data_IF_418971182829
#
_entry.id   IF_418971182829
#
_cell.length_a   1.000
_cell.length_b   1.000
_cell.length_c   1.000
_cell.angle_alpha   90.00
_cell.angle_beta   90.00
_cell.angle_gamma   90.00
#
_symmetry.space_group_name_H-M   'P 1'
#
loop_
_entity.id
_entity.type
_entity.pdbx_description
1 polymer ?
#
# COMPACT_ATOMS: atom_id res chain seq x y z
N UNK A 1 -40.18 -35.14 21.66
CA UNK A 1 -39.40 -36.27 21.83
C UNK A 1 -39.75 -37.27 23.00
N UNK A 2 -40.76 -38.01 22.66
CA UNK A 2 -40.72 -39.34 23.40
C UNK A 2 -39.66 -40.45 24.07
N UNK A 3 -38.87 -39.93 24.99
CA UNK A 3 -37.86 -40.64 25.22
C UNK A 3 -38.47 -42.06 26.35
N UNK A 4 -38.41 -43.43 25.77
CA UNK A 4 -38.70 -44.03 27.33
C UNK A 4 -37.41 -45.00 27.82
N UNK A 5 -37.68 -44.71 29.47
CA UNK A 5 -36.37 -44.77 30.12
C UNK A 5 -36.72 -46.30 30.87
N UNK A 6 -35.83 -47.08 30.20
CA UNK A 6 -35.78 -48.68 30.37
C UNK A 6 -35.27 -48.92 31.85
N UNK A 7 -34.02 -47.82 32.08
CA UNK A 7 -33.44 -48.35 33.68
C UNK A 7 -33.33 -47.01 33.99
N UNK A 8 -32.65 -46.22 35.29
CA UNK A 8 -32.26 -45.59 35.80
C UNK A 8 -31.72 -46.07 37.09
N UNK A 9 -30.17 -45.80 37.28
CA UNK A 9 -29.30 -45.66 38.50
C UNK A 9 -28.51 -44.88 38.95
N UNK A 10 -28.49 -44.40 40.17
CA UNK A 10 -27.30 -43.56 40.66
C UNK A 10 -26.01 -44.46 40.37
N UNK A 11 -25.01 -43.35 39.92
CA UNK A 11 -23.92 -43.56 40.08
C UNK A 11 -23.25 -42.79 40.15
N UNK A 12 -22.64 -42.79 41.84
CA UNK A 12 -21.67 -42.02 42.40
C UNK A 12 -20.28 -41.43 42.26
N UNK A 13 -19.82 -42.62 41.40
CA UNK A 13 -18.57 -41.84 40.27
C UNK A 13 -18.68 -41.16 39.29
N UNK A 14 -19.86 -40.69 38.80
CA UNK A 14 -19.81 -39.13 37.76
C UNK A 14 -20.55 -38.46 38.58
N UNK A 15 -19.72 -37.23 38.12
CA UNK A 15 -20.14 -36.07 38.85
C UNK A 15 -20.37 -34.57 37.58
N UNK A 16 -21.63 -34.05 38.30
CA UNK A 16 -21.77 -33.31 36.70
C UNK A 16 -20.95 -31.85 36.43
N UNK A 17 -20.34 -31.73 35.26
CA UNK A 17 -19.58 -30.75 35.12
C UNK A 17 -20.48 -28.83 36.13
N UNK A 18 -21.82 -29.00 35.90
CA UNK A 18 -22.39 -27.86 36.24
C UNK A 18 -22.30 -27.25 37.50
N UNK A 19 -23.06 -28.27 38.16
CA UNK A 19 -23.18 -28.40 39.90
C UNK A 19 -21.95 -28.93 40.55
N UNK A 20 -21.67 -30.43 40.35
CA UNK A 20 -20.60 -31.43 41.08
C UNK A 20 -21.40 -32.11 42.00
N UNK A 21 -23.06 -32.58 41.73
CA UNK A 21 -23.95 -33.28 41.97
C UNK A 21 -23.48 -34.54 41.60
N UNK A 22 -23.74 -35.80 42.13
CA UNK A 22 -23.99 -36.94 41.67
C UNK A 22 -24.82 -37.14 40.38
N UNK A 23 -24.85 -38.29 39.59
CA UNK A 23 -25.37 -38.05 38.49
C UNK A 23 -25.94 -39.80 38.20
N UNK A 24 -27.63 -39.78 37.64
CA UNK A 24 -27.86 -40.87 37.32
C UNK A 24 -27.67 -41.35 36.06
N UNK A 25 -26.81 -42.68 35.58
CA UNK A 25 -27.30 -43.57 34.88
C UNK A 25 -28.38 -43.73 33.95
N UNK A 26 -28.87 -43.31 33.02
CA UNK A 26 -30.21 -43.62 32.12
C UNK A 26 -29.68 -44.60 30.98
N UNK A 27 -30.44 -45.55 30.75
CA UNK A 27 -30.78 -46.38 29.62
C UNK A 27 -32.19 -46.26 28.99
N UNK A 28 -32.55 -45.52 27.90
CA UNK A 28 -33.12 -44.86 27.24
C UNK A 28 -33.41 -45.52 26.39
N UNK A 29 -34.55 -45.40 24.98
CA UNK A 29 -34.82 -45.92 23.82
C UNK A 29 -35.28 -44.89 23.34
N UNK A 30 -34.73 -44.65 22.48
CA UNK A 30 -35.62 -43.15 21.28
C UNK A 30 -35.90 -43.79 19.84
N UNK A 31 -36.75 -44.49 19.62
CA UNK A 31 -37.67 -45.04 17.83
C UNK A 31 -36.54 -45.87 17.77
N UNK A 32 -36.72 -47.21 18.77
CA UNK A 32 -36.13 -48.19 18.61
C UNK A 32 -34.66 -48.57 18.74
N UNK A 33 -34.00 -47.44 19.02
CA UNK A 33 -32.29 -46.88 19.54
C UNK A 33 -32.06 -47.05 20.83
N UNK A 34 -30.92 -47.87 21.01
CA UNK A 34 -30.65 -47.34 22.53
C UNK A 34 -29.83 -46.23 22.90
N UNK A 35 -30.52 -45.51 23.70
CA UNK A 35 -30.07 -44.45 24.38
C UNK A 35 -29.37 -44.00 25.71
N UNK A 36 -28.19 -44.54 26.10
CA UNK A 36 -27.07 -44.19 26.97
C UNK A 36 -26.70 -42.68 27.60
N UNK A 37 -27.53 -42.34 28.63
CA UNK A 37 -27.22 -40.80 29.05
C UNK A 37 -26.73 -40.66 30.49
N UNK A 38 -26.13 -39.44 30.65
CA UNK A 38 -26.15 -38.98 32.54
C UNK A 38 -26.95 -37.99 32.72
N UNK A 39 -28.36 -37.90 33.78
CA UNK A 39 -28.58 -36.86 33.84
C UNK A 39 -28.43 -36.66 35.79
N UNK A 40 -28.00 -35.46 35.65
CA UNK A 40 -27.93 -35.10 37.27
C UNK A 40 -29.22 -34.80 38.15
N UNK A 41 -28.73 -35.16 39.32
CA UNK A 41 -29.77 -35.27 40.10
C UNK A 41 -30.03 -33.60 40.40
N UNK A 42 -29.75 -32.84 40.36
CA UNK A 42 -29.99 -31.53 40.84
C UNK A 42 -30.29 -30.31 39.79
N UNK A 43 -29.59 -30.86 38.62
CA UNK A 43 -29.35 -29.44 38.07
C UNK A 43 -30.25 -30.03 36.72
N UNK A 44 -31.06 -31.16 36.32
CA UNK A 44 -30.98 -32.32 35.44
C UNK A 44 -30.17 -31.90 34.09
N UNK A 45 -29.07 -31.65 34.03
CA UNK A 45 -28.29 -31.91 33.42
C UNK A 45 -28.31 -32.96 32.80
N UNK A 46 -28.01 -33.07 31.29
CA UNK A 46 -27.89 -34.29 30.52
C UNK A 46 -26.98 -34.26 29.99
N UNK A 47 -25.63 -35.42 30.17
CA UNK A 47 -24.37 -35.63 29.01
C UNK A 47 -24.71 -36.95 28.53
N UNK A 48 -24.82 -36.63 27.37
CA UNK A 48 -25.00 -37.64 26.18
C UNK A 48 -23.29 -38.00 25.37
N UNK A 49 -23.60 -39.44 25.19
CA UNK A 49 -22.24 -39.91 24.39
C UNK A 49 -21.78 -39.80 23.30
N UNK A 50 -23.00 -39.15 22.38
CA UNK A 50 -22.85 -38.84 20.89
C UNK A 50 -23.01 -37.25 21.10
N UNK A 51 -22.61 -36.71 19.81
CA UNK A 51 -22.68 -35.30 19.57
C UNK A 51 -24.27 -34.45 19.31
N UNK A 52 -25.47 -35.75 18.72
CA UNK A 52 -26.02 -35.78 18.29
C UNK A 52 -27.19 -35.02 19.39
N UNK A 53 -26.89 -35.35 20.27
CA UNK A 53 -27.94 -35.39 21.10
C UNK A 53 -27.80 -34.06 22.06
N UNK A 54 -28.86 -32.79 22.62
CA UNK A 54 -28.10 -31.56 23.43
C UNK A 54 -29.04 -31.27 24.28
N UNK A 55 -28.14 -31.01 25.70
CA UNK A 55 -29.24 -30.91 26.95
C UNK A 55 -29.94 -29.46 27.12
N UNK A 56 -30.76 -29.79 27.36
CA UNK A 56 -32.00 -28.91 27.39
C UNK A 56 -32.67 -28.10 29.12
N UNK A 57 -31.47 -28.45 30.42
CA UNK A 57 -31.23 -27.73 30.97
C UNK A 57 -31.50 -26.19 30.92
N UNK A 58 -31.85 -25.51 31.75
CA UNK A 58 -31.53 -24.04 31.81
C UNK A 58 -30.36 -23.27 31.71
N UNK A 59 -29.49 -23.80 32.58
CA UNK A 59 -27.82 -23.26 31.94
C UNK A 59 -27.39 -23.47 30.14
N UNK A 60 -28.07 -24.58 30.00
CA UNK A 60 -27.34 -24.90 28.47
C UNK A 60 -28.07 -24.33 27.80
N UNK A 61 -29.82 -24.16 28.28
CA UNK A 61 -30.26 -23.37 26.94
C UNK A 61 -29.62 -22.13 27.05
N UNK A 62 -29.27 -21.09 28.20
CA UNK A 62 -28.98 -19.88 28.27
C UNK A 62 -27.65 -20.13 27.80
N UNK A 63 -26.59 -20.94 27.66
CA UNK A 63 -25.17 -20.65 27.12
C UNK A 63 -25.55 -20.51 25.57
N UNK A 64 -26.53 -21.68 24.83
CA UNK A 64 -26.92 -21.98 23.84
C UNK A 64 -27.75 -20.15 23.07
N UNK A 65 -28.47 -19.79 23.87
CA UNK A 65 -28.78 -18.65 23.56
C UNK A 65 -27.73 -17.16 23.61
N UNK A 66 -27.28 -17.37 24.05
CA UNK A 66 -26.06 -16.36 24.22
C UNK A 66 -25.03 -16.56 23.14
N UNK A 67 -25.06 -17.74 22.88
CA UNK A 67 -24.05 -18.40 21.68
C UNK A 67 -24.53 -17.88 20.20
N UNK A 68 -25.80 -18.01 20.90
CA UNK A 68 -26.65 -17.69 18.93
C UNK A 68 -26.98 -16.31 18.53
N UNK A 69 -26.59 -15.76 19.94
CA UNK A 69 -26.94 -14.10 19.66
C UNK A 69 -25.44 -13.92 19.28
N UNK A 70 -24.26 -13.97 20.03
CA UNK A 70 -22.73 -13.93 19.44
C UNK A 70 -22.16 -14.07 18.15
N UNK A 71 -23.29 -15.40 17.52
CA UNK A 71 -22.52 -15.85 16.64
C UNK A 71 -23.68 -14.73 15.43
N UNK A 72 -24.43 -14.41 15.89
CA UNK A 72 -25.65 -13.79 14.51
C UNK A 72 -25.30 -11.90 14.45
N UNK A 73 -24.43 -11.51 15.81
CA UNK A 73 -23.45 -10.09 16.29
C UNK A 73 -22.87 -10.39 15.29
N UNK A 74 -21.93 -11.65 15.33
CA UNK A 74 -20.83 -11.12 14.26
C UNK A 74 -21.16 -11.46 12.72
N UNK A 75 -22.29 -12.63 12.41
CA UNK A 75 -22.51 -12.15 10.93
C UNK A 75 -23.31 -11.38 10.63
N UNK A 76 -24.21 -9.71 11.54
CA UNK A 76 -24.05 -9.00 11.04
C UNK A 76 -23.03 -8.24 10.76
N UNK A 77 -22.01 -8.00 11.73
CA UNK A 77 -20.65 -7.14 10.94
C UNK A 77 -20.25 -8.05 10.45
N UNK A 78 -20.01 -9.15 9.62
CA UNK A 78 -19.28 -9.48 8.57
C UNK A 78 -20.33 -8.59 7.42
N UNK A 79 -21.60 -8.98 7.32
CA UNK A 79 -22.83 -8.66 6.28
C UNK A 79 -22.16 -7.05 6.67
N UNK A 80 -22.32 -6.43 7.28
CA UNK A 80 -22.39 -4.96 7.35
C UNK A 80 -20.58 -4.51 6.65
N UNK A 81 -19.51 -5.47 6.98
CA UNK A 81 -18.49 -5.11 6.78
C UNK A 81 -18.51 -5.51 4.78
N UNK A 82 -18.99 -6.52 4.32
CA UNK A 82 -18.99 -6.41 3.24
C UNK A 82 -19.85 -5.61 2.34
N UNK A 83 -20.30 -4.60 3.22
CA UNK A 83 -21.23 -3.68 2.45
C UNK A 83 -19.93 -2.11 2.11
N UNK A 84 -19.03 -2.45 3.00
CA UNK A 84 -18.21 -1.21 3.19
C UNK A 84 -16.89 -1.26 2.31
N UNK A 85 -16.67 -2.47 1.22
CA UNK A 85 -15.69 -2.50 0.78
C UNK A 85 -15.72 -2.28 -0.48
N UNK A 86 -14.89 -1.07 -0.70
CA UNK A 86 -14.44 0.05 -1.86
C UNK A 86 -13.76 -0.93 -2.69
N UNK A 87 -14.10 -1.46 -3.74
CA UNK A 87 -13.45 -1.88 -5.05
C UNK A 87 -12.99 -0.89 -5.70
N UNK A 88 -11.82 -0.46 -5.63
CA UNK A 88 -10.99 0.19 -6.11
C UNK A 88 -10.28 -0.81 -7.97
N UNK A 89 -10.64 -0.15 -9.32
CA UNK A 89 -10.10 -0.21 -9.79
C UNK A 89 -8.80 0.29 -10.51
N UNK A 90 -7.96 -0.53 -11.10
CA UNK A 90 -6.26 -0.51 -10.84
C UNK A 90 -6.30 0.77 -11.48
N UNK A 91 -7.04 1.20 -12.61
CA UNK A 91 -7.03 2.39 -13.65
C UNK A 91 -7.54 3.66 -12.78
N UNK A 92 -8.08 3.60 -11.37
CA UNK A 92 -8.44 4.34 -10.81
C UNK A 92 -7.51 4.97 -9.76
N UNK A 93 -6.48 4.13 -8.88
CA UNK A 93 -5.43 4.52 -8.28
C UNK A 93 -4.70 5.93 -9.07
N UNK A 94 -4.10 6.56 -8.53
CA UNK A 94 -3.43 7.65 -8.56
C UNK A 94 -1.93 7.14 -9.42
N UNK A 95 -1.20 8.22 -9.87
CA UNK A 95 -0.14 7.54 -11.14
C UNK A 95 1.11 6.97 -9.60
N UNK A 96 1.72 7.86 -8.52
CA UNK A 96 1.87 7.88 -7.23
C UNK A 96 1.68 6.26 -6.58
N UNK A 97 0.61 6.08 -6.32
CA UNK A 97 0.49 4.51 -5.90
C UNK A 97 0.31 3.44 -7.20
N UNK A 98 -0.10 3.39 -8.28
CA UNK A 98 -0.03 2.71 -9.20
C UNK A 98 2.04 2.43 -9.49
N UNK A 99 2.99 3.51 -8.87
CA UNK A 99 4.21 3.71 -9.30
C UNK A 99 5.01 2.83 -8.07
N UNK A 100 4.47 2.83 -7.04
CA UNK A 100 4.73 2.72 -5.68
C UNK A 100 4.38 1.21 -6.00
N UNK A 101 3.35 0.66 -6.05
CA UNK A 101 2.80 -0.96 -6.50
C UNK A 101 3.70 -1.93 -7.21
N UNK A 102 4.15 -0.94 -8.45
CA UNK A 102 5.24 -1.65 -9.04
C UNK A 102 6.38 -1.25 -8.60
N UNK A 103 7.16 -0.97 -7.87
CA UNK A 103 8.44 -0.90 -6.89
C UNK A 103 8.67 -1.67 -6.07
N UNK A 104 7.35 -2.75 -5.51
CA UNK A 104 6.76 -3.38 -4.67
C UNK A 104 7.08 -4.90 -5.22
N UNK A 105 5.94 -4.93 -6.45
CA UNK A 105 6.11 -6.18 -7.04
C UNK A 105 7.22 -6.46 -8.04
N UNK A 106 7.86 -5.28 -8.34
CA UNK A 106 8.60 -5.71 -10.18
C UNK A 106 9.43 -6.72 -9.46
N UNK A 107 10.10 -6.66 -8.57
CA UNK A 107 11.50 -7.82 -8.08
C UNK A 107 10.46 -9.08 -7.46
N UNK A 108 9.53 -9.30 -6.90
CA UNK A 108 9.18 -10.13 -6.44
C UNK A 108 7.90 -11.41 -7.50
N UNK A 109 7.52 -10.87 -8.29
CA UNK A 109 6.57 -11.41 -9.30
C UNK A 109 7.01 -11.63 -10.59
N UNK A 110 7.87 -12.80 -11.32
CA UNK A 110 8.09 -12.74 -12.59
C UNK A 110 7.85 -14.27 -12.88
N UNK A 111 7.50 -14.20 -14.71
CA UNK A 111 7.22 -15.22 -15.63
C UNK A 111 7.95 -17.10 -14.98
N UNK A 112 7.65 -17.56 -14.89
CA UNK A 112 8.04 -18.67 -14.40
C UNK A 112 8.58 -19.58 -12.93
N UNK A 113 8.44 -18.19 -12.09
CA UNK A 113 8.78 -18.43 -10.60
C UNK A 113 7.78 -18.82 -9.72
N UNK A 114 7.59 -19.53 -8.90
CA UNK A 114 6.63 -19.49 -7.69
C UNK A 114 6.63 -18.67 -7.30
N UNK A 115 6.06 -17.77 -7.01
CA UNK A 115 5.72 -16.44 -6.08
C UNK A 115 4.51 -16.56 -5.15
N UNK A 116 4.36 -15.88 -3.85
CA UNK A 116 3.16 -15.74 -3.13
C UNK A 116 2.74 -14.54 -3.50
N UNK A 117 0.98 -15.12 -3.37
CA UNK A 117 0.44 -13.93 -3.83
C UNK A 117 0.02 -12.80 -2.65
N UNK A 118 0.44 -13.03 -1.37
CA UNK A 118 0.11 -12.02 -0.56
C UNK A 118 2.26 -11.31 -0.22
N UNK A 119 1.88 -10.05 0.30
CA UNK A 119 3.09 -9.26 0.35
C UNK A 119 3.05 -9.12 1.90
N UNK A 120 4.85 -10.00 1.95
CA UNK A 120 4.54 -10.10 3.60
C UNK A 120 5.50 -8.59 4.09
N UNK A 121 5.32 -7.81 4.33
CA UNK A 121 5.45 -6.70 4.23
C UNK A 121 7.35 -6.55 5.21
N UNK A 122 7.06 -7.60 6.50
CA UNK A 122 8.49 -7.67 7.33
C UNK A 122 9.42 -7.96 6.47
N UNK A 123 9.03 -9.05 5.17
CA UNK A 123 10.58 -9.45 4.46
C UNK A 123 11.06 -8.49 3.64
N UNK A 124 10.22 -7.18 3.25
CA UNK A 124 10.66 -6.26 2.56
C UNK A 124 10.94 -5.18 2.95
N UNK A 125 10.36 -4.80 3.76
CA UNK A 125 10.08 -3.01 4.55
C UNK A 125 11.86 -2.64 4.54
N UNK A 126 12.57 -3.19 4.60
CA UNK A 126 14.10 -2.56 4.89
C UNK A 126 14.81 -2.25 3.45
N UNK A 127 14.32 -3.07 2.24
CA UNK A 127 14.20 -3.03 0.72
C UNK A 127 14.59 -1.27 0.58
N UNK A 128 15.61 -0.65 -0.48
CA UNK A 128 15.09 0.15 -0.95
C UNK A 128 14.15 0.62 -2.11
N UNK A 129 13.02 0.52 -1.81
CA UNK A 129 11.75 0.21 -2.64
C UNK A 129 11.43 2.21 -3.11
N UNK A 130 11.40 2.93 -2.08
CA UNK A 130 11.48 4.89 -1.98
C UNK A 130 12.74 4.81 -1.27
N UNK A 131 13.09 6.05 -2.08
CA UNK A 131 14.16 6.71 -1.61
C UNK A 131 14.77 6.69 0.37
N UNK A 132 13.36 6.49 0.92
CA UNK A 132 13.61 6.58 2.20
C UNK A 132 12.28 5.28 2.88
N UNK A 133 12.81 4.89 4.04
CA UNK A 133 11.90 4.23 5.05
C UNK A 133 10.70 4.80 5.43
N UNK A 134 10.71 5.61 5.89
CA UNK A 134 9.83 7.06 6.32
C UNK A 134 8.32 7.00 5.01
N UNK A 135 9.18 7.43 3.87
CA UNK A 135 8.24 7.75 2.84
C UNK A 135 7.32 6.22 2.39
N UNK A 136 8.27 5.29 2.28
CA UNK A 136 7.85 3.98 2.19
C UNK A 136 6.81 3.57 3.43
N UNK A 137 7.13 3.46 4.61
CA UNK A 137 6.09 3.80 5.47
C UNK A 137 4.79 4.15 5.23
N UNK A 138 5.00 5.40 5.20
CA UNK A 138 3.74 6.00 4.62
C UNK A 138 3.18 6.00 3.67
N UNK A 139 3.65 5.58 2.16
CA UNK A 139 2.59 5.31 0.98
C UNK A 139 1.90 3.29 1.60
N UNK A 140 2.31 2.96 2.10
CA UNK A 140 1.77 1.44 2.83
C UNK A 140 0.79 1.82 3.44
N UNK A 141 1.16 2.95 4.25
CA UNK A 141 -0.38 3.02 5.21
C UNK A 141 -1.21 3.74 4.79
N UNK A 142 -1.21 4.71 3.47
CA UNK A 142 -2.16 5.16 2.48
C UNK A 142 -2.93 4.38 1.75
N UNK A 143 -2.13 3.21 1.48
CA UNK A 143 -2.39 1.77 0.74
C UNK A 143 -3.59 1.13 1.52
N UNK A 144 -3.08 0.94 2.84
CA UNK A 144 -4.03 0.31 3.26
C UNK A 144 -5.58 1.01 4.19
N UNK A 145 -4.99 2.56 4.48
CA UNK A 145 -5.90 3.58 4.65
C UNK A 145 -6.97 3.67 3.26
N UNK A 146 -6.35 3.31 2.03
CA UNK A 146 -7.40 3.52 1.25
C UNK A 146 -8.19 2.10 0.17
N UNK A 147 -8.02 0.93 1.10
CA UNK A 147 -8.32 -0.35 0.99
C UNK A 147 -7.97 -1.00 -0.46
N UNK A 148 -6.90 -0.07 -0.48
CA UNK A 148 -5.97 -1.10 -1.81
C UNK A 148 -5.57 -2.20 -1.57
N UNK A 149 -4.49 -2.21 -0.20
CA UNK A 149 -4.39 -2.86 0.74
C UNK A 149 -4.76 -3.49 1.87
N UNK A 150 -5.01 -4.91 1.81
CA UNK A 150 -6.08 -5.27 2.64
C UNK A 150 -5.43 -6.59 3.53
N UNK A 151 -5.23 -6.17 5.18
CA UNK A 151 -4.37 -7.06 5.65
C UNK A 151 -4.99 -8.21 5.93
N UNK A 152 -4.05 -9.38 6.05
CA UNK A 152 -5.45 -10.66 6.59
C UNK A 152 -5.62 -10.94 7.83
N UNK A 153 -7.21 -11.31 8.11
CA UNK A 153 -7.97 -10.79 9.35
C UNK A 153 -7.49 -12.12 9.97
N UNK A 154 -6.89 -13.10 9.72
CA UNK A 154 -6.78 -14.41 10.22
C UNK A 154 -5.42 -15.04 10.76
N UNK A 155 -4.37 -14.64 10.12
CA UNK A 155 -3.12 -15.33 10.41
C UNK A 155 -2.31 -14.53 11.51
N UNK A 156 -1.43 -15.16 12.35
CA UNK A 156 -0.74 -14.92 12.97
C UNK A 156 0.49 -13.77 12.77
N UNK A 157 0.54 -13.68 11.60
CA UNK A 157 1.30 -12.48 10.97
C UNK A 157 0.56 -11.61 10.50
N UNK A 158 0.56 -10.43 11.38
CA UNK A 158 -0.19 -9.44 11.30
C UNK A 158 0.76 -7.86 10.37
N UNK A 159 1.51 -8.77 9.92
CA UNK A 159 1.64 -7.88 8.39
C UNK A 159 1.95 -8.47 7.02
N UNK A 160 0.61 -9.31 6.58
CA UNK A 160 0.81 -10.34 5.76
C UNK A 160 -0.54 -9.37 4.67
N UNK A 161 -0.41 -8.60 3.49
CA UNK A 161 -1.58 -8.05 2.89
C UNK A 161 -1.81 -8.73 1.85
N UNK A 162 -3.04 -8.70 1.20
CA UNK A 162 -3.52 -8.88 -0.39
C UNK A 162 -3.64 -7.74 -1.04
N UNK A 163 -3.44 -7.02 -2.43
CA UNK A 163 -3.92 -6.30 -3.03
C UNK A 163 -5.53 -6.47 -3.49
N UNK A 164 -6.32 -5.33 -3.12
CA UNK A 164 -7.60 -5.79 -3.49
C UNK A 164 -8.10 -4.40 -4.28
N UNK A 165 -7.70 -4.99 -5.87
CA UNK A 165 -8.21 -3.83 -6.93
C UNK A 165 -8.44 -4.71 -8.37
N UNK A 166 -9.61 -4.24 -8.93
CA UNK A 166 -9.79 -4.93 -10.17
C UNK A 166 -9.06 -4.92 -10.96
N UNK A 167 -9.12 -5.15 -11.85
CA UNK A 167 -8.32 -5.35 -13.54
C UNK A 167 -9.55 -5.74 -14.24
N UNK A 168 -9.65 -5.04 -15.46
CA UNK A 168 -10.16 -5.50 -16.81
C UNK A 168 -11.58 -6.15 -16.89
N UNK A 169 -12.42 -6.45 -16.11
CA UNK A 169 -13.88 -7.72 -15.49
C UNK A 169 -13.70 -8.35 -14.65
N UNK A 170 -12.17 -8.65 -13.73
CA UNK A 170 -11.49 -9.44 -13.02
C UNK A 170 -11.72 -8.64 -11.57
N UNK A 171 -12.85 -9.09 -10.72
CA UNK A 171 -12.97 -8.67 -9.43
C UNK A 171 -11.58 -9.01 -8.31
N UNK A 172 -10.85 -9.91 -8.77
CA UNK A 172 -9.95 -10.82 -7.87
C UNK A 172 -8.76 -11.33 -8.93
N UNK A 173 -8.18 -10.16 -9.54
CA UNK A 173 -7.11 -10.38 -10.38
C UNK A 173 -5.89 -10.77 -9.53
N UNK A 174 -4.91 -11.62 -10.82
CA UNK A 174 -3.94 -12.16 -9.47
C UNK A 174 -2.80 -11.38 -9.53
N UNK A 175 -1.83 -11.40 -8.39
CA UNK A 175 -0.69 -10.70 -8.32
C UNK A 175 0.09 -10.47 -9.52
N UNK A 176 0.22 -11.51 -9.96
CA UNK A 176 1.19 -11.46 -11.86
C UNK A 176 0.08 -10.60 -12.14
N UNK A 177 -0.96 -10.61 -12.47
CA UNK A 177 -2.16 -10.31 -13.78
C UNK A 177 -1.75 -8.54 -13.44
N UNK A 178 -1.86 -8.04 -11.79
CA UNK A 178 -1.44 -6.79 -11.50
C UNK A 178 -0.59 -6.18 -11.95
N UNK A 179 0.58 -7.05 -11.81
CA UNK A 179 2.32 -7.08 -12.18
C UNK A 179 2.31 -6.53 -13.43
N UNK A 180 1.79 -7.21 -14.43
CA UNK A 180 2.42 -7.08 -15.69
C UNK A 180 1.46 -5.90 -15.97
N UNK A 181 0.10 -5.97 -15.80
CA UNK A 181 -0.79 -4.61 -16.31
C UNK A 181 0.09 -3.12 -15.79
N UNK A 182 0.97 -3.32 -14.92
CA UNK A 182 1.42 -2.47 -14.32
C UNK A 182 2.94 -1.98 -14.53
N UNK A 183 3.49 -2.99 -15.27
CA UNK A 183 4.87 -2.88 -16.04
C UNK A 183 4.53 -2.41 -17.61
N UNK A 184 3.33 -2.98 -18.34
CA UNK A 184 2.96 -2.43 -19.29
C UNK A 184 2.72 -0.79 -19.39
N UNK A 185 1.71 -0.46 -18.21
CA UNK A 185 2.16 1.05 -18.18
C UNK A 185 3.67 1.41 -17.74
N UNK A 186 4.63 1.63 -17.44
CA UNK A 186 5.46 2.02 -16.92
C UNK A 186 6.90 1.67 -17.94
N UNK A 187 6.82 0.40 -18.45
CA UNK A 187 8.04 -0.41 -18.82
C UNK A 187 8.04 0.06 -20.22
N UNK A 188 6.70 -0.49 -21.31
CA UNK A 188 6.33 -0.29 -22.45
C UNK A 188 5.99 1.18 -22.82
N UNK A 189 6.02 1.62 -23.76
CA UNK A 189 5.64 2.56 -24.25
C UNK A 189 4.63 2.99 -24.13
N UNK A 190 3.77 4.42 -23.81
CA UNK A 190 2.32 4.62 -23.49
C UNK A 190 1.37 4.56 -24.22
N UNK A 191 1.40 3.77 -25.54
CA UNK A 191 0.51 3.20 -26.63
C UNK A 191 0.24 2.00 -25.94
N UNK A 192 0.77 1.06 -24.95
CA UNK A 192 -0.17 -0.19 -24.50
C UNK A 192 -0.72 0.12 -22.90
N UNK A 193 -0.92 1.50 -22.40
CA UNK A 193 -2.10 1.98 -21.67
C UNK A 193 -0.83 2.92 -20.74
N UNK A 194 -1.96 3.94 -20.11
CA UNK A 194 -1.36 5.41 -19.33
C UNK A 194 -1.53 5.25 -18.15
N UNK A 195 -0.30 5.29 -16.96
CA UNK A 195 -0.67 4.90 -15.84
C UNK A 195 -0.76 5.96 -14.76
N UNK A 196 -1.20 7.73 -15.57
CA UNK A 196 -1.63 8.74 -14.97
C UNK A 196 -2.72 9.20 -15.68
N UNK A 197 -3.22 10.20 -14.86
CA UNK A 197 -4.64 10.96 -15.48
C UNK A 197 -4.09 12.26 -16.32
N UNK A 198 -3.30 12.64 -15.64
CA UNK A 198 -3.17 14.15 -15.95
C UNK A 198 -1.37 14.30 -15.68
N UNK A 199 -0.81 15.41 -17.09
CA UNK A 199 -0.05 15.42 -17.24
C UNK A 199 0.57 16.33 -15.58
N UNK A 200 0.42 17.13 -14.58
CA UNK A 200 0.46 17.35 -13.51
C UNK A 200 0.43 16.00 -12.68
N UNK A 201 -0.59 15.51 -12.47
CA UNK A 201 -0.32 14.25 -11.28
C UNK A 201 1.47 13.40 -11.81
N UNK A 202 1.98 13.52 -12.73
CA UNK A 202 3.70 13.06 -13.33
C UNK A 202 4.34 13.84 -12.47
N UNK A 203 4.26 14.94 -13.12
CA UNK A 203 5.22 16.18 -12.49
C UNK A 203 5.15 16.06 -11.23
N UNK A 204 4.27 16.45 -10.19
CA UNK A 204 3.71 16.22 -9.06
C UNK A 204 4.70 14.85 -8.41
N UNK A 205 4.60 13.90 -8.84
CA UNK A 205 5.08 12.52 -8.58
C UNK A 205 7.03 12.93 -8.90
N UNK A 206 6.90 13.29 -9.64
CA UNK A 206 8.31 13.44 -10.14
C UNK A 206 9.38 14.76 -8.85
N UNK A 207 8.21 15.43 -8.89
CA UNK A 207 8.32 16.67 -7.70
C UNK A 207 8.88 15.93 -6.24
N UNK A 208 7.78 15.08 -5.59
CA UNK A 208 7.77 14.16 -4.73
C UNK A 208 9.09 13.09 -4.37
N UNK A 209 9.00 12.55 -5.56
CA UNK A 209 10.59 11.63 -5.48
C UNK A 209 11.79 12.20 -5.41
N UNK A 210 11.76 13.91 -5.70
CA UNK A 210 13.48 14.05 -6.20
C UNK A 210 13.37 14.53 -4.97
N UNK A 211 12.56 15.36 -3.65
CA UNK A 211 12.20 15.97 -2.61
C UNK A 211 12.61 14.44 -1.73
N UNK A 212 12.52 13.44 -2.00
CA UNK A 212 12.75 12.37 -1.00
C UNK A 212 13.94 11.84 -1.11
N UNK A 213 14.71 11.59 -2.17
CA UNK A 213 16.16 11.90 -2.74
C UNK A 213 16.80 13.21 -1.95
N UNK A 214 16.39 14.22 -1.57
CA UNK A 214 16.85 15.22 -0.62
C UNK A 214 16.66 14.53 0.31
N UNK A 215 15.94 14.09 1.16
CA UNK A 215 15.96 13.49 2.42
C UNK A 215 16.43 12.72 2.60
N UNK A 216 16.65 11.38 2.30
CA UNK A 216 17.82 10.51 1.79
C UNK A 216 18.93 11.02 1.87
N UNK A 217 19.36 12.16 1.22
CA UNK A 217 20.75 13.02 1.58
C UNK A 217 20.61 13.57 3.07
N UNK A 218 19.59 14.33 3.21
CA UNK A 218 20.88 14.29 4.15
C UNK A 218 20.56 13.37 5.75
N UNK A 219 19.85 12.69 5.60
CA UNK A 219 19.78 11.38 6.96
C UNK A 219 20.93 10.80 6.61
N UNK A 220 21.58 10.50 5.17
CA UNK A 220 22.75 9.72 5.01
C UNK A 220 23.91 10.67 5.93
N UNK A 221 24.04 12.42 5.24
CA UNK A 221 24.91 12.69 5.73
C UNK A 221 24.78 12.96 7.05
N UNK A 222 23.98 13.84 7.97
CA UNK A 222 23.98 13.39 9.39
C UNK A 222 23.51 12.08 10.58
N UNK A 223 23.49 11.23 9.74
CA UNK A 223 24.24 9.35 10.18
C UNK A 223 25.14 9.66 10.46
N UNK A 224 26.55 10.16 9.79
CA UNK A 224 27.53 10.14 10.54
C UNK A 224 28.51 11.04 11.64
N UNK A 225 27.06 11.68 12.05
CA UNK A 225 27.26 12.40 13.26
C UNK A 225 26.59 12.12 14.04
N UNK A 226 25.53 10.70 14.38
CA UNK A 226 24.66 10.62 14.92
C UNK A 226 23.79 11.15 15.14
N UNK A 227 22.96 12.13 14.58
CA UNK A 227 21.85 12.84 14.66
C UNK A 227 20.95 12.43 13.68
N UNK A 228 19.66 12.40 14.25
CA UNK A 228 18.34 12.47 13.61
C UNK A 228 18.20 13.63 12.75
N UNK A 229 17.73 12.87 11.32
CA UNK A 229 17.12 14.25 10.66
C UNK A 229 15.74 13.78 10.07
N UNK A 230 14.77 14.87 9.46
CA UNK A 230 13.50 14.06 8.83
C UNK A 230 13.21 15.32 8.19
N UNK A 231 12.47 15.31 6.67
CA UNK A 231 11.64 16.03 6.40
C UNK A 231 10.39 16.80 6.74
N UNK A 232 10.49 17.65 6.59
CA UNK A 232 8.68 18.62 7.35
C UNK A 232 7.87 19.10 5.86
N UNK A 233 6.86 19.48 5.71
CA UNK A 233 6.40 19.92 5.30
C UNK A 233 6.64 21.50 4.56
N UNK A 234 7.12 22.52 5.66
CA UNK A 234 7.56 23.62 5.35
C UNK A 234 8.94 23.43 4.34
N UNK A 235 9.85 22.76 4.74
CA UNK A 235 11.26 22.22 4.11
C UNK A 235 10.81 22.01 3.05
N UNK A 236 9.99 20.97 2.88
CA UNK A 236 9.43 19.99 1.53
C UNK A 236 9.05 21.40 0.22
N UNK A 237 8.16 22.45 0.85
CA UNK A 237 7.72 24.23 -0.17
C UNK A 237 8.78 24.29 -0.43
N UNK A 238 9.60 24.66 0.42
CA UNK A 238 10.89 25.05 -0.03
C UNK A 238 12.05 24.32 -1.24
N UNK A 239 11.93 22.87 -0.98
CA UNK A 239 12.71 22.14 -1.76
C UNK A 239 12.10 22.39 -2.92
N UNK A 240 10.81 22.23 -3.03
CA UNK A 240 10.17 22.46 -4.75
C UNK A 240 9.90 23.38 -5.05
N UNK A 241 10.20 24.81 -4.81
CA UNK A 241 10.94 25.69 -5.24
C UNK A 241 12.67 25.90 -5.94
N UNK A 242 13.45 25.44 -4.70
CA UNK A 242 14.79 25.44 -5.57
C UNK A 242 14.95 24.34 -6.73
N UNK A 243 13.87 23.19 -6.18
CA UNK A 243 13.92 22.04 -8.21
C UNK A 243 13.04 22.52 -8.99
N UNK A 244 12.47 23.91 -9.32
CA UNK A 244 12.28 24.90 -10.55
C UNK A 244 13.59 25.37 -10.89
N UNK A 245 14.48 26.12 -10.20
CA UNK A 245 15.85 26.67 -10.79
C UNK A 245 16.90 25.92 -10.60
N UNK A 246 17.41 25.14 -9.92
CA UNK A 246 18.61 24.40 -9.27
C UNK A 246 18.55 22.64 -9.89
N UNK A 247 19.88 22.29 -10.39
CA UNK A 247 20.25 21.21 -10.51
C UNK A 247 19.89 20.71 -9.05
N UNK A 248 19.13 18.84 -9.51
CA UNK A 248 18.89 18.10 -7.68
C UNK A 248 20.70 18.01 -7.01
N UNK A 249 21.37 17.65 -7.51
CA UNK A 249 22.78 18.08 -7.13
C UNK A 249 23.31 19.15 -6.79
N UNK A 250 23.28 20.23 -7.33
CA UNK A 250 23.20 21.56 -6.76
C UNK A 250 22.52 22.06 -5.52
N UNK A 251 21.47 20.93 -5.11
CA UNK A 251 20.37 21.12 -3.64
C UNK A 251 20.92 20.27 -2.86
N UNK A 252 21.91 19.23 -3.44
CA UNK A 252 22.87 18.31 -2.21
C UNK A 252 23.97 18.98 -1.70
N UNK A 253 25.03 19.90 -2.21
CA UNK A 253 25.58 20.96 -2.33
C UNK A 253 25.48 21.93 -1.27
N UNK A 254 24.23 22.75 -1.30
CA UNK A 254 23.64 23.52 -1.17
C UNK A 254 23.03 23.01 0.83
N UNK A 255 22.62 22.00 0.76
CA UNK A 255 22.15 21.11 1.59
C UNK A 255 23.65 20.56 2.48
N UNK A 256 24.16 19.77 2.18
CA UNK A 256 26.09 19.57 2.65
C UNK A 256 26.60 20.84 3.58
N UNK A 257 26.59 22.01 3.06
CA UNK A 257 27.14 23.06 3.50
C UNK A 257 26.61 23.65 4.77
N UNK A 258 25.19 23.85 4.32
CA UNK A 258 24.56 24.37 5.14
C UNK A 258 24.23 23.24 6.74
N UNK A 259 24.26 21.57 6.78
CA UNK A 259 24.49 21.41 7.22
C UNK A 259 25.62 21.05 7.96
N UNK A 260 27.02 21.32 7.55
CA UNK A 260 27.93 21.20 7.99
C UNK A 260 28.72 22.73 8.85
N UNK A 261 27.84 23.82 8.22
CA UNK A 261 27.90 24.78 9.08
C UNK A 261 26.72 24.80 10.40
N UNK A 262 26.02 24.10 10.34
CA UNK A 262 24.59 23.95 11.36
C UNK A 262 25.88 22.69 12.61
N UNK A 263 26.27 22.43 12.14
CA UNK A 263 27.07 21.18 12.71
C UNK A 263 28.21 21.66 13.34
N UNK A 264 28.84 22.62 12.86
CA UNK A 264 30.48 22.98 13.46
C UNK A 264 30.01 24.10 14.46
N UNK A 265 28.66 24.86 13.89
CA UNK A 265 28.12 25.61 15.20
C UNK A 265 27.69 25.12 16.39
N UNK A 266 27.46 23.71 16.47
CA UNK A 266 26.77 22.89 17.33
C UNK A 266 25.12 23.09 17.55
N UNK A 267 24.77 23.63 17.07
CA UNK A 267 23.27 24.02 16.87
C UNK A 267 22.13 22.99 16.38
N UNK A 268 22.62 21.56 15.78
CA UNK A 268 22.01 20.52 15.56
C UNK A 268 21.79 19.84 16.55
N UNK A 269 20.91 19.24 16.74
CA UNK A 269 20.19 18.23 17.74
C UNK A 269 20.08 16.81 17.59
N UNK A 270 20.91 15.93 18.49
CA UNK A 270 20.97 14.66 18.22
C UNK A 270 19.34 13.74 17.78
N UNK A 271 18.21 14.10 18.02
CA UNK A 271 17.03 13.48 17.94
C UNK A 271 16.45 15.15 17.25
N UNK A 272 15.74 14.92 15.86
CA UNK A 272 14.63 15.67 15.14
C UNK A 272 13.71 16.35 15.87
N UNK A 273 13.49 16.40 17.24
CA UNK A 273 12.28 16.71 18.05
C UNK A 273 11.32 17.79 17.39
N UNK A 274 9.92 17.69 16.61
CA UNK A 274 9.09 18.91 16.51
C UNK A 274 9.78 19.47 15.34
N UNK A 275 10.97 18.84 14.65
CA UNK A 275 11.23 19.08 13.25
C UNK A 275 12.62 20.32 13.44
N UNK A 276 12.67 20.71 14.62
CA UNK A 276 13.86 21.75 14.85
C UNK A 276 15.02 21.75 13.84
N UNK A 277 15.71 20.65 13.70
CA UNK A 277 16.71 20.43 12.54
C UNK A 277 16.67 20.88 11.35
N UNK A 278 15.30 20.38 10.55
CA UNK A 278 14.89 20.28 9.43
C UNK A 278 14.86 22.27 9.19
N UNK A 279 14.37 22.83 10.24
CA UNK A 279 13.61 23.96 10.37
C UNK A 279 15.28 25.27 10.62
N UNK A 280 15.83 24.44 11.07
CA UNK A 280 17.48 25.41 11.11
C UNK A 280 18.18 24.95 10.00
N UNK A 281 18.04 24.12 9.27
CA UNK A 281 18.47 23.41 7.62
C UNK A 281 17.95 24.68 7.04
N UNK A 282 16.28 24.28 6.94
CA UNK A 282 15.66 25.17 5.87
C UNK A 282 15.90 26.91 6.11
N UNK A 283 16.03 27.34 7.06
CA UNK A 283 16.49 28.96 7.46
C UNK A 283 18.02 28.87 6.99
N UNK A 284 18.99 28.24 7.33
CA UNK A 284 20.15 28.43 6.63
C UNK A 284 19.79 28.19 5.26
N UNK A 285 19.50 27.55 4.43
CA UNK A 285 19.70 27.32 3.29
C UNK A 285 18.52 28.93 2.32
N UNK A 286 17.71 28.87 3.16
CA UNK A 286 17.28 30.27 2.45
C UNK A 286 18.13 31.53 2.48
N UNK A 287 19.09 31.80 3.32
CA UNK A 287 19.97 32.53 3.43
C UNK A 287 20.90 32.78 2.23
N UNK A 288 21.54 31.33 2.50
CA UNK A 288 22.17 30.91 1.47
C UNK A 288 21.80 30.98 0.00
N UNK A 289 20.21 30.36 -0.18
CA UNK A 289 20.18 31.10 -1.32
C UNK A 289 19.63 32.42 -2.00
N UNK A 290 19.27 33.19 -0.83
CA UNK A 290 19.38 34.77 -1.12
C UNK A 290 20.49 35.23 -1.40
N UNK A 291 21.50 35.33 -0.74
CA UNK A 291 23.18 35.66 -0.58
C UNK A 291 23.34 35.07 -2.31
N UNK A 292 23.30 33.89 -2.69
CA UNK A 292 23.63 33.57 -3.74
C UNK A 292 23.27 34.12 -4.93
N UNK A 293 21.78 34.20 -5.12
CA UNK A 293 21.21 35.67 -5.69
C UNK A 293 21.71 36.80 -5.93
N UNK A 294 22.02 37.18 -5.36
CA UNK A 294 22.02 38.69 -4.60
C UNK A 294 23.77 38.89 -5.29
N UNK A 295 24.24 38.22 -4.98
CA UNK A 295 25.80 37.92 -5.34
C UNK A 295 26.45 37.28 -6.18
N UNK A 296 25.20 36.35 -7.21
CA UNK A 296 25.84 35.69 -8.42
C UNK A 296 26.58 35.20 -8.31
N UNK A 297 26.73 34.35 -7.29
CA UNK A 297 27.24 32.87 -6.90
C UNK A 297 26.99 31.86 -8.17
N UNK A 298 27.88 31.17 -8.58
CA UNK A 298 27.57 29.93 -9.31
C UNK A 298 27.51 28.84 -8.27
N UNK A 299 26.46 28.03 -8.38
CA UNK A 299 26.22 26.79 -7.03
C UNK A 299 26.96 25.57 -8.08
N UNK A 300 28.00 25.03 -7.14
CA UNK A 300 28.68 23.53 -7.71
C UNK A 300 27.43 22.61 -7.60
N UNK A 301 27.26 21.81 -8.69
CA UNK A 301 27.02 20.53 -8.29
C UNK A 301 27.45 19.33 -7.73
N UNK A 302 26.81 18.83 -6.73
CA UNK A 302 27.56 17.77 -6.28
C UNK A 302 26.65 16.14 -6.93
N UNK A 303 27.56 15.20 -7.23
CA UNK A 303 26.86 13.69 -7.34
C UNK A 303 26.80 13.24 -5.99
N UNK A 304 25.20 12.10 -6.75
CA UNK A 304 24.99 11.61 -5.84
C UNK A 304 25.76 10.92 -5.13
N UNK A 305 25.84 10.43 -3.71
CA UNK A 305 27.00 9.60 -2.94
C UNK A 305 26.66 8.20 -3.88
N UNK A 306 27.89 7.06 -3.56
CA UNK A 306 27.14 6.15 -4.81
C UNK A 306 27.03 4.86 -3.31
N UNK A 307 27.48 5.43 -2.04
CA UNK A 307 26.87 4.75 -0.90
C UNK A 307 25.71 4.70 -0.42
N UNK A 308 24.99 5.57 -0.82
CA UNK A 308 23.29 5.99 -0.55
C UNK A 308 22.63 4.64 -1.76
N UNK A 309 21.54 4.01 -1.55
CA UNK A 309 20.78 2.92 -2.20
C UNK A 309 19.97 3.86 -3.27
N UNK A 310 20.63 3.37 -4.45
CA UNK A 310 19.20 4.09 -5.44
C UNK A 310 17.76 3.34 -5.33
N UNK A 311 16.66 3.73 -5.02
CA UNK A 311 15.56 3.37 -4.89
C UNK A 311 14.50 3.07 -6.22
N UNK A 312 14.14 1.71 -6.16
CA UNK A 312 13.53 1.37 -7.22
C UNK A 312 12.41 2.05 -7.75
N UNK A 313 11.83 2.71 -6.91
CA UNK A 313 10.55 4.12 -7.79
C UNK A 313 11.49 4.88 -8.47
N UNK A 314 12.49 5.56 -7.97
CA UNK A 314 13.23 6.42 -8.59
C UNK A 314 13.80 6.13 -9.89
N UNK A 315 14.20 4.42 -9.99
CA UNK A 315 14.78 4.10 -11.13
C UNK A 315 13.74 3.78 -12.19
N UNK A 316 12.70 3.13 -11.62
CA UNK A 316 11.43 2.80 -12.76
C UNK A 316 10.56 4.63 -13.34
N UNK A 317 10.80 5.80 -12.15
CA UNK A 317 9.99 6.80 -12.47
C UNK A 317 10.85 7.61 -13.73
N UNK A 318 12.54 7.75 -12.97
CA UNK A 318 13.71 8.77 -13.84
C UNK A 318 14.07 8.23 -15.13
N UNK A 319 13.94 6.67 -15.19
CA UNK A 319 14.83 5.87 -16.00
C UNK A 319 14.22 5.31 -17.26
N UNK A 320 13.00 4.70 -16.44
CA UNK A 320 12.16 3.56 -17.09
C UNK A 320 11.26 4.13 -17.80
N UNK A 321 10.26 4.95 -17.12
CA UNK A 321 9.06 5.87 -18.02
C UNK A 321 9.25 7.62 -18.26
N UNK A 322 10.42 8.45 -17.37
CA UNK A 322 10.76 9.20 -18.01
C UNK A 322 11.49 9.21 -19.38
N UNK A 323 12.07 8.34 -19.68
CA UNK A 323 13.43 8.36 -20.10
C UNK A 323 14.55 8.62 -20.18
N UNK A 324 14.63 9.52 -18.87
CA UNK A 324 16.23 10.33 -18.49
C UNK A 324 17.38 9.39 -18.17
N UNK A 325 18.35 10.10 -18.21
CA UNK A 325 19.77 9.30 -17.69
C UNK A 325 19.91 10.18 -16.57
N UNK A 326 21.53 10.24 -16.04
CA UNK A 326 21.90 10.22 -14.84
C UNK A 326 21.99 12.04 -14.83
N UNK A 327 21.58 12.85 -16.25
CA UNK A 327 21.68 13.85 -15.84
C UNK A 327 20.52 14.77 -15.65
N UNK A 328 19.56 14.30 -15.60
CA UNK A 328 18.60 14.50 -14.42
C UNK A 328 19.16 14.97 -12.95
N UNK A 329 20.50 14.72 -12.78
CA UNK A 329 21.02 15.10 -10.96
C UNK A 329 21.77 16.31 -11.38
N UNK A 330 22.29 16.53 -12.75
CA UNK A 330 22.87 17.75 -13.19
C UNK A 330 22.58 19.09 -13.65
N UNK A 331 21.12 19.09 -14.26
CA UNK A 331 20.49 19.75 -14.77
C UNK A 331 18.65 20.20 -14.26
N UNK A 332 18.33 21.81 -14.22
CA UNK A 332 17.38 22.20 -14.18
C UNK A 332 16.42 21.24 -14.51
N UNK A 333 15.10 21.05 -13.40
CA UNK A 333 14.24 19.69 -14.14
C UNK A 333 13.62 20.20 -15.18
N UNK A 334 13.20 21.68 -14.78
CA UNK A 334 12.54 22.33 -16.06
C UNK A 334 12.98 22.11 -17.67
N UNK A 335 13.95 22.01 -17.85
CA UNK A 335 14.71 21.38 -18.80
C UNK A 335 14.66 19.96 -19.32
N UNK A 336 14.68 18.83 -18.36
CA UNK A 336 14.15 17.47 -18.70
C UNK A 336 12.45 17.72 -18.66
N UNK A 337 12.31 18.51 -18.19
CA UNK A 337 10.41 18.35 -18.31
C UNK A 337 10.43 18.74 -19.85
N UNK A 338 10.18 20.08 -19.92
CA UNK A 338 10.15 20.41 -21.13
C UNK A 338 10.14 19.57 -22.98
N UNK A 339 11.10 18.68 -22.04
CA UNK A 339 11.53 17.85 -24.06
C UNK A 339 10.05 16.87 -23.54
N UNK A 340 9.90 16.46 -22.43
CA UNK A 340 9.10 14.59 -22.10
C UNK A 340 7.44 15.51 -21.88
N UNK A 341 7.11 16.28 -21.64
CA UNK A 341 5.78 17.41 -21.13
C UNK A 341 5.05 17.42 -22.72
N UNK A 342 4.89 17.55 -24.03
CA UNK A 342 4.34 17.85 -24.66
C UNK A 342 3.85 16.11 -25.05
N UNK A 343 4.96 15.07 -25.21
CA UNK A 343 4.05 13.85 -24.94
C UNK A 343 3.55 13.33 -24.29
N UNK A 344 3.55 13.32 -22.82
CA UNK A 344 2.24 13.03 -21.71
C UNK A 344 1.23 13.58 -21.99
N UNK A 345 1.14 15.00 -22.38
CA UNK A 345 -0.11 16.07 -22.87
C UNK A 345 -0.70 15.56 -23.80
N UNK A 346 -0.32 14.77 -24.94
CA UNK A 346 -0.62 13.85 -25.70
C UNK A 346 -1.73 13.18 -25.44
N UNK A 347 -1.14 12.37 -24.42
CA UNK A 347 -1.74 11.21 -24.02
C UNK A 347 -3.01 11.78 -23.04
N UNK A 348 -3.21 12.78 -22.11
CA UNK A 348 -3.88 12.88 -21.28
C UNK A 348 -4.86 13.48 -21.63
N UNK A 349 -4.71 14.62 -22.76
CA UNK A 349 -5.90 15.39 -23.22
C UNK A 349 -6.62 14.85 -24.18
N UNK A 350 -6.30 13.70 -25.21
CA UNK A 350 -6.93 13.24 -25.87
C UNK A 350 -8.19 12.52 -25.70
N UNK A 351 -9.57 12.90 -26.56
CA UNK A 351 -10.61 12.61 -26.13
C UNK A 351 -11.25 12.43 -27.35
N UNK A 352 -12.22 10.70 -27.85
CA UNK A 352 -13.00 11.22 -28.99
C UNK A 352 -13.42 12.22 -29.87
N UNK A 353 -12.93 12.22 -31.23
CA UNK A 353 -13.06 13.70 -31.77
C UNK A 353 -14.44 13.61 -31.97
N UNK A 354 -15.29 12.92 -32.38
CA UNK A 354 -17.17 12.53 -32.38
C UNK A 354 -17.57 12.70 -31.44
N UNK A 355 -17.24 12.52 -30.21
CA UNK A 355 -18.11 12.28 -28.75
C UNK A 355 -17.36 12.98 -27.71
N UNK A 356 -16.20 13.19 -27.25
CA UNK A 356 -15.44 14.10 -26.48
C UNK A 356 -15.59 13.06 -25.56
N UNK A 357 -15.48 11.84 -25.77
CA UNK A 357 -15.09 10.94 -24.69
C UNK A 357 -13.87 10.61 -24.16
N UNK A 358 -13.72 10.69 -22.81
CA UNK A 358 -11.58 10.09 -22.95
C UNK A 358 -11.70 8.52 -22.76
N UNK A 359 -12.55 7.72 -23.22
CA UNK A 359 -12.93 6.03 -23.03
C UNK A 359 -12.38 5.62 -24.09
N UNK A 360 -10.86 5.89 -24.61
CA UNK A 360 -10.12 5.84 -25.64
C UNK A 360 -9.34 4.36 -25.29
N UNK A 361 -9.99 3.20 -26.62
CA UNK A 361 -8.44 2.28 -27.00
C UNK A 361 -7.39 2.95 -27.66
N UNK A 362 -6.29 2.55 -27.69
CA UNK A 362 -5.12 3.02 -28.67
C UNK A 362 -4.54 1.70 -29.61
N UNK A 363 -4.66 1.60 -30.47
CA UNK A 363 -4.38 0.81 -31.25
C UNK A 363 -3.59 1.20 -32.28
N UNK A 364 -2.18 0.36 -32.72
CA UNK A 364 -1.15 1.06 -33.46
C UNK A 364 -0.96 0.11 -34.62
N UNK A 365 -0.48 1.10 -35.53
CA UNK A 365 -0.38 -0.17 -36.68
C UNK A 365 1.47 0.27 -36.91
N UNK A 366 2.25 -0.66 -37.59
CA UNK A 366 3.52 -0.55 -37.12
C UNK A 366 4.33 0.59 -37.52
N UNK A 367 3.94 1.44 -38.83
CA UNK A 367 4.88 2.55 -39.70
C UNK A 367 4.52 3.84 -39.61
N UNK A 368 3.79 4.57 -38.45
CA UNK A 368 4.14 5.73 -38.12
C UNK A 368 3.06 6.78 -38.02
N UNK A 369 1.77 5.59 -37.64
CA UNK A 369 0.33 6.27 -36.67
C UNK A 369 -0.25 5.75 -35.72
N UNK A 370 -0.68 6.35 -34.91
CA UNK A 370 -1.43 6.34 -33.53
C UNK A 370 -3.09 5.98 -34.19
N UNK A 371 -3.79 4.81 -33.65
CA UNK A 371 -5.14 4.41 -33.93
C UNK A 371 -6.01 5.14 -32.77
N UNK A 372 -6.61 5.75 -32.06
CA UNK A 372 -7.19 6.11 -31.36
C UNK A 372 -8.91 5.63 -31.35
N UNK A 373 -9.24 4.00 -31.09
CA UNK A 373 -10.87 3.90 -31.11
C UNK A 373 -12.03 4.02 -29.39
N UNK A 374 -12.89 4.87 -29.90
CA UNK A 374 -13.02 5.48 -28.65
C UNK A 374 -14.22 4.18 -28.02
N UNK A 375 -14.25 3.82 -27.07
CA UNK A 375 -15.04 2.69 -26.55
C UNK A 375 -16.46 2.87 -26.45
N UNK A 376 -16.67 4.43 -26.52
CA UNK A 376 -18.19 4.66 -26.09
C UNK A 376 -19.26 5.50 -27.65
N UNK A 377 -17.95 5.62 -28.82
CA UNK A 377 -18.66 5.96 -29.73
C UNK A 377 -18.03 5.16 -30.96
N UNK A 378 -17.14 3.96 -30.91
CA UNK A 378 -16.72 2.85 -31.51
C UNK A 378 -15.99 3.98 -32.90
N UNK A 379 -15.98 5.29 -32.98
CA UNK A 379 -15.04 6.23 -33.68
C UNK A 379 -13.47 5.81 -33.48
N UNK A 380 -12.93 5.97 -34.42
CA UNK A 380 -11.19 5.68 -35.07
C UNK A 380 -10.68 7.04 -35.23
N UNK A 381 -9.87 7.83 -34.42
CA UNK A 381 -9.12 8.83 -34.87
C UNK A 381 -7.57 8.23 -35.07
N UNK A 382 -7.34 8.83 -35.94
CA UNK A 382 -5.88 8.27 -36.73
C UNK A 382 -4.97 9.84 -36.75
N UNK A 383 -3.73 9.45 -35.99
CA UNK A 383 -2.89 10.50 -35.61
C UNK A 383 -1.70 9.51 -36.10
N UNK A 384 -1.20 10.64 -37.22
CA UNK A 384 0.65 10.40 -37.60
C UNK A 384 1.65 10.91 -36.30
N UNK A 385 2.60 10.51 -36.58
CA UNK A 385 3.89 10.70 -35.01
C UNK A 385 4.87 11.39 -35.90
#
# INVERSE_FOLDING_TARGET
MLLQILKKKLDESTFCPLCRASMYFIEAEEFEQELNFHECSHCKHQLFQDDKHNCHCESCKNKRKKLLKETLLQEQRKIKQKKDIVEHSLDQLNFLHKLFLLSLLDGHVQEGHVYNEFIRWEEIKYRPITPNYFFQSHLMKQLVRDNVLVPKDFSDDPHTYYINVRLDGYSEPSLYSVTQQLRHWFYENLSLGIPFRTTEEVKSTLYIVLYQEIVQFMQHYCRTWGIQIAGNNAFQTFCYRLLESLALGQIYYLVQTALEYLHQQKILQVRNENFINTNLLKKTLQQYRERSTTEKWETPTLPRPQNIPFSKMSDILLFRFLGYDENIFFQPIWRSWKKIEPRLNFYSVKRCMYCGSNDLNVEYDAENYVTLSCRKCKHQDHYFM
#
